data_IF_416003616581
#
_entry.id   IF_416003616581
#
_cell.length_a   1.000
_cell.length_b   1.000
_cell.length_c   1.000
_cell.angle_alpha   90.00
_cell.angle_beta   90.00
_cell.angle_gamma   90.00
#
_symmetry.space_group_name_H-M   'P 1'
#
loop_
_entity.id
_entity.type
_entity.pdbx_description
1 polymer ?
#
# COMPACT_ATOMS: atom_id res chain seq x y z
N UNK A 1 -38.76 6.25 6.50
CA UNK A 1 -37.36 5.88 7.16
C UNK A 1 -36.68 5.14 7.99
N UNK A 2 -35.82 4.46 8.62
CA UNK A 2 -35.81 3.42 9.43
C UNK A 2 -35.94 2.19 8.55
N UNK A 3 -34.91 1.55 7.96
CA UNK A 3 -33.98 0.28 7.78
C UNK A 3 -32.67 0.05 7.70
N UNK A 4 -31.63 0.86 8.00
CA UNK A 4 -30.30 0.46 8.48
C UNK A 4 -29.87 -0.39 9.46
N UNK A 5 -30.74 -0.06 10.44
CA UNK A 5 -30.22 -0.81 11.72
C UNK A 5 -30.10 -1.98 11.98
N UNK A 6 -30.28 -3.04 11.06
CA UNK A 6 -30.20 -4.50 10.94
C UNK A 6 -28.72 -4.95 10.59
N UNK A 7 -27.91 -5.35 11.75
CA UNK A 7 -26.79 -6.38 11.36
C UNK A 7 -26.73 -7.54 10.58
N UNK A 8 -27.37 -8.09 11.23
CA UNK A 8 -27.59 -9.20 10.48
C UNK A 8 -28.42 -9.70 9.10
N UNK A 9 -28.85 -8.30 8.32
CA UNK A 9 -29.45 -8.61 7.26
C UNK A 9 -27.69 -8.06 6.36
N UNK A 10 -27.22 -7.39 6.92
CA UNK A 10 -25.95 -7.39 5.75
C UNK A 10 -24.96 -8.05 5.69
N UNK A 11 -25.01 -9.15 5.85
CA UNK A 11 -24.13 -10.82 5.66
C UNK A 11 -23.89 -10.73 4.67
N UNK A 12 -24.69 -10.39 3.03
CA UNK A 12 -24.63 -10.99 1.95
C UNK A 12 -23.60 -9.84 1.45
N UNK A 13 -23.71 -8.85 1.74
CA UNK A 13 -22.73 -7.88 1.62
C UNK A 13 -21.11 -8.14 1.60
N UNK A 14 -20.43 -8.56 2.83
CA UNK A 14 -18.92 -9.01 2.76
C UNK A 14 -19.08 -10.32 2.31
N UNK A 15 -20.01 -11.17 1.96
CA UNK A 15 -20.21 -12.16 0.87
C UNK A 15 -19.70 -11.83 -0.72
N UNK A 16 -20.32 -10.82 -1.09
CA UNK A 16 -20.30 -10.55 -2.78
C UNK A 16 -18.86 -10.06 -2.81
N UNK A 17 -18.75 -8.74 -1.86
CA UNK A 17 -17.20 -8.32 -1.98
C UNK A 17 -16.28 -9.14 -1.75
N UNK A 18 -16.38 -10.29 -0.91
CA UNK A 18 -15.41 -11.01 -0.72
C UNK A 18 -14.89 -12.18 -1.82
N UNK A 19 -16.00 -12.65 -2.37
CA UNK A 19 -15.91 -12.91 -3.93
C UNK A 19 -15.50 -12.19 -5.37
N UNK A 20 -15.97 -10.60 -4.95
CA UNK A 20 -15.14 -9.96 -6.03
C UNK A 20 -13.77 -10.25 -5.73
N UNK A 21 -13.50 -9.70 -4.42
CA UNK A 21 -11.89 -9.51 -3.91
C UNK A 21 -11.14 -10.74 -4.62
N UNK A 22 -11.63 -12.05 -4.15
CA UNK A 22 -11.14 -13.23 -5.50
C UNK A 22 -11.02 -13.36 -6.34
N UNK A 23 -11.88 -13.20 -7.32
CA UNK A 23 -11.85 -12.95 -8.84
C UNK A 23 -11.12 -12.35 -9.03
N UNK A 24 -10.84 -10.61 -8.50
CA UNK A 24 -10.33 -10.10 -9.11
C UNK A 24 -8.80 -10.67 -8.91
N UNK A 25 -8.14 -10.64 -7.33
CA UNK A 25 -7.04 -11.30 -6.98
C UNK A 25 -6.75 -12.91 -8.53
N UNK A 26 -7.15 -13.41 -8.67
CA UNK A 26 -7.27 -14.16 -9.49
C UNK A 26 -6.81 -13.63 -11.25
N UNK A 27 -7.55 -12.55 -11.11
CA UNK A 27 -7.37 -11.80 -12.85
C UNK A 27 -6.18 -11.22 -12.48
N UNK A 28 -5.73 -10.60 -11.45
CA UNK A 28 -4.53 -9.79 -11.25
C UNK A 28 -3.23 -11.17 -11.67
N UNK A 29 -3.31 -12.53 -11.47
CA UNK A 29 -2.58 -13.43 -11.83
C UNK A 29 -2.49 -13.74 -13.02
N UNK A 30 -3.29 -13.83 -14.16
CA UNK A 30 -3.93 -13.71 -15.36
C UNK A 30 -3.48 -12.86 -16.32
N UNK A 31 -3.17 -11.55 -15.86
CA UNK A 31 -3.08 -10.07 -16.21
C UNK A 31 -1.93 -9.78 -15.49
N UNK A 32 -0.79 -9.83 -15.51
CA UNK A 32 0.66 -8.94 -14.45
C UNK A 32 0.47 -7.97 -15.00
N UNK A 33 0.89 -7.68 -16.49
CA UNK A 33 1.41 -6.67 -17.22
C UNK A 33 0.68 -5.45 -17.03
N UNK A 34 -0.88 -5.96 -17.60
CA UNK A 34 -1.83 -4.96 -17.48
C UNK A 34 -2.52 -4.41 -15.79
N UNK A 35 -2.11 -5.44 -14.82
CA UNK A 35 -2.59 -5.05 -13.71
C UNK A 35 -1.32 -4.37 -12.62
N UNK A 36 -0.27 -4.37 -13.08
CA UNK A 36 0.88 -3.70 -12.59
C UNK A 36 0.36 -1.97 -13.87
N UNK A 37 0.36 -1.80 -15.01
CA UNK A 37 0.03 0.02 -15.28
C UNK A 37 -0.74 -0.05 -15.18
N UNK A 38 -2.16 -0.33 -14.64
CA UNK A 38 -3.48 0.07 -13.77
C UNK A 38 -2.36 0.50 -12.53
N UNK A 39 -2.30 -0.41 -11.42
CA UNK A 39 -1.82 0.21 -10.44
C UNK A 39 -0.39 1.36 -10.46
N UNK A 40 0.16 1.67 -11.48
CA UNK A 40 0.91 2.68 -11.78
C UNK A 40 0.43 3.84 -12.17
N UNK A 41 -0.81 3.56 -13.36
CA UNK A 41 -1.59 5.06 -13.41
C UNK A 41 -2.35 5.49 -12.21
N UNK A 42 -2.87 4.55 -11.11
CA UNK A 42 -3.30 5.02 -10.27
C UNK A 42 -2.56 5.59 -8.89
N UNK A 43 -1.23 5.15 -9.32
CA UNK A 43 -0.29 5.88 -8.00
C UNK A 43 0.31 6.82 -9.03
N UNK A 44 -0.04 7.56 -9.60
CA UNK A 44 0.36 8.84 -10.84
C UNK A 44 -0.46 9.56 -10.38
N UNK A 45 -1.51 9.43 -10.62
CA UNK A 45 -2.70 10.32 -10.11
C UNK A 45 -2.94 11.13 -8.39
N UNK A 46 -2.64 9.60 -7.62
CA UNK A 46 -2.33 9.79 -6.49
C UNK A 46 -0.99 10.74 -6.27
N UNK A 47 0.11 10.85 -6.75
CA UNK A 47 1.08 11.38 -6.47
C UNK A 47 0.84 13.38 -7.38
N UNK A 48 0.05 12.97 -8.05
CA UNK A 48 -0.42 14.54 -8.99
C UNK A 48 -1.52 14.89 -7.53
N UNK A 49 -2.64 14.21 -7.57
CA UNK A 49 -3.32 14.90 -6.31
C UNK A 49 -2.49 15.08 -4.86
N UNK A 50 -1.74 14.36 -4.44
CA UNK A 50 -1.07 14.62 -3.28
C UNK A 50 -0.16 16.05 -3.12
N UNK A 51 0.62 15.80 -4.49
CA UNK A 51 1.22 17.16 -4.74
C UNK A 51 0.69 18.50 -4.76
N UNK A 52 -0.27 18.05 -5.52
CA UNK A 52 -1.09 19.87 -5.45
C UNK A 52 -2.57 19.97 -4.18
N UNK A 53 -2.15 18.75 -3.43
CA UNK A 53 -3.00 19.44 -2.10
C UNK A 53 -2.05 19.62 -0.83
N UNK A 54 -0.29 19.08 -1.38
CA UNK A 54 0.55 19.57 -0.07
C UNK A 54 1.18 21.10 -1.04
N UNK A 55 1.58 21.12 -2.10
CA UNK A 55 1.64 23.04 -2.76
C UNK A 55 0.34 23.85 -1.64
N UNK A 56 -0.96 23.19 -2.19
CA UNK A 56 -2.19 24.23 -1.71
C UNK A 56 -1.86 24.75 -0.28
N UNK A 57 -1.64 23.22 0.48
CA UNK A 57 -1.66 23.39 2.16
C UNK A 57 -0.47 24.49 2.54
N UNK A 58 0.77 23.58 1.83
CA UNK A 58 1.99 25.13 1.86
C UNK A 58 1.81 26.32 1.92
N UNK A 59 1.18 27.07 0.66
CA UNK A 59 0.75 28.25 0.43
C UNK A 59 -0.18 28.45 0.99
N UNK A 60 -0.60 27.91 1.96
CA UNK A 60 -1.93 28.45 3.06
C UNK A 60 -1.15 28.49 3.92
N UNK A 61 -0.56 27.89 4.77
CA UNK A 61 0.15 27.99 5.89
C UNK A 61 1.98 28.30 6.01
N UNK A 62 2.09 29.39 5.06
CA UNK A 62 3.40 30.04 4.85
C UNK A 62 3.91 30.85 6.37
N UNK A 63 2.86 30.95 7.18
CA UNK A 63 3.88 31.19 8.52
C UNK A 63 4.12 30.20 9.22
N UNK A 64 4.52 28.83 8.80
CA UNK A 64 4.49 27.51 9.92
C UNK A 64 6.09 27.57 9.27
N UNK A 65 6.67 27.19 10.57
CA UNK A 65 8.67 27.06 9.85
C UNK A 65 8.75 26.09 8.89
N UNK A 66 8.15 24.94 8.70
CA UNK A 66 8.48 23.86 7.85
C UNK A 66 7.86 24.15 6.73
N UNK A 67 6.88 25.32 6.21
CA UNK A 67 6.11 25.29 4.96
C UNK A 67 6.84 25.33 3.43
N UNK A 68 7.99 26.01 3.85
CA UNK A 68 9.29 25.43 2.23
C UNK A 68 9.39 24.00 2.14
N UNK A 69 9.72 23.41 3.19
CA UNK A 69 9.69 21.62 2.92
C UNK A 69 8.61 21.02 2.40
N UNK A 70 7.18 21.20 2.75
CA UNK A 70 5.99 21.06 2.44
C UNK A 70 5.68 21.18 0.82
N UNK A 71 6.00 22.91 0.65
CA UNK A 71 6.44 23.29 -0.79
C UNK A 71 7.42 22.33 -2.07
N UNK A 72 8.09 22.12 -1.11
CA UNK A 72 9.21 21.25 -2.05
C UNK A 72 8.87 19.85 -2.07
N UNK A 73 8.16 18.92 -1.31
CA UNK A 73 8.22 17.63 -1.39
C UNK A 73 6.61 17.90 -2.06
N UNK A 74 5.49 18.92 -2.04
CA UNK A 74 4.64 18.76 -3.03
C UNK A 74 4.75 19.22 -4.69
N UNK A 75 5.62 19.43 -4.65
CA UNK A 75 6.52 19.99 -6.12
C UNK A 75 6.94 18.47 -6.63
N UNK A 76 7.85 17.82 -5.83
CA UNK A 76 8.57 16.58 -6.26
C UNK A 76 7.44 15.51 -6.43
N UNK A 77 6.28 15.16 -5.53
CA UNK A 77 5.12 14.87 -5.80
C UNK A 77 4.38 14.83 -7.38
N UNK A 78 4.34 15.86 -7.34
CA UNK A 78 3.96 16.77 -8.64
C UNK A 78 4.75 16.27 -9.45
N UNK A 79 6.31 16.43 -9.52
CA UNK A 79 6.63 15.92 -11.19
C UNK A 79 6.80 14.64 -11.13
N UNK A 80 6.89 13.59 -10.19
CA UNK A 80 6.88 12.11 -10.48
C UNK A 80 5.19 12.25 -11.16
N UNK A 81 4.66 12.65 -10.62
CA UNK A 81 3.03 12.03 -11.02
C UNK A 81 3.13 12.40 -12.64
N UNK A 82 3.12 13.98 -12.61
CA UNK A 82 3.73 14.04 -14.67
C UNK A 82 4.27 13.02 -15.09
N UNK A 83 5.72 12.76 -14.75
CA UNK A 83 6.63 11.49 -15.47
C UNK A 83 6.32 10.50 -15.87
N UNK A 84 4.86 9.96 -14.62
CA UNK A 84 4.93 8.57 -14.75
C UNK A 84 3.48 8.62 -15.66
N UNK A 85 2.88 9.62 -15.76
CA UNK A 85 1.73 9.64 -17.13
C UNK A 85 2.68 9.78 -18.23
N UNK A 86 3.30 10.35 -18.26
CA UNK A 86 4.17 10.51 -19.81
C UNK A 86 4.43 8.81 -20.64
N UNK A 87 5.05 8.12 -19.69
CA UNK A 87 5.61 6.88 -20.18
C UNK A 87 5.31 6.21 -19.34
N UNK A 88 4.60 4.69 -19.67
CA UNK A 88 4.05 3.47 -18.99
C UNK A 88 5.15 2.61 -18.31
N UNK A 89 6.40 3.64 -18.76
CA UNK A 89 7.47 2.32 -18.54
C UNK A 89 8.30 3.22 -17.33
N UNK A 90 8.46 4.26 -17.54
CA UNK A 90 8.49 5.03 -16.53
C UNK A 90 7.99 5.10 -15.46
N UNK A 91 6.58 4.79 -15.18
CA UNK A 91 5.28 4.33 -14.24
C UNK A 91 5.49 3.65 -13.68
N UNK A 92 6.05 2.25 -14.13
CA UNK A 92 6.07 1.32 -13.64
C UNK A 92 7.71 1.45 -12.63
N UNK A 93 8.86 1.81 -13.08
CA UNK A 93 9.90 2.03 -12.44
C UNK A 93 9.95 3.09 -11.40
N UNK A 94 9.28 4.25 -11.85
CA UNK A 94 9.10 4.74 -10.33
C UNK A 94 7.98 4.54 -9.26
N UNK A 95 6.90 3.52 -9.96
CA UNK A 95 6.33 2.55 -8.82
C UNK A 95 6.72 1.66 -7.87
N UNK A 96 7.99 1.00 -8.61
CA UNK A 96 9.18 -0.41 -8.36
C UNK A 96 10.06 0.69 -7.06
N UNK A 97 10.98 1.49 -7.13
CA UNK A 97 11.35 2.62 -6.43
C UNK A 97 10.74 3.29 -5.14
N UNK A 98 9.48 3.63 -5.57
CA UNK A 98 8.69 3.94 -4.78
C UNK A 98 8.17 3.04 -3.01
N UNK A 99 7.98 1.69 -3.71
CA UNK A 99 7.43 1.21 -2.78
C UNK A 99 8.86 0.08 -2.10
N UNK A 100 9.86 0.14 -3.03
CA UNK A 100 11.44 -0.33 -2.14
C UNK A 100 11.77 0.78 -1.80
N UNK A 101 11.66 1.56 -1.58
CA UNK A 101 11.68 3.03 -0.66
C UNK A 101 10.83 2.85 0.64
N UNK A 102 9.86 2.69 0.46
CA UNK A 102 9.02 2.86 1.66
C UNK A 102 9.30 1.23 2.30
N UNK A 103 9.53 0.29 1.69
CA UNK A 103 9.68 -0.73 2.49
C UNK A 103 11.36 -1.09 3.22
N UNK A 104 11.92 -0.44 2.46
CA UNK A 104 13.41 0.35 2.72
C UNK A 104 13.07 0.68 4.85
N UNK A 105 12.91 2.42 4.47
CA UNK A 105 12.10 3.12 5.95
C UNK A 105 11.87 2.37 6.38
N UNK A 106 10.52 1.24 6.27
CA UNK A 106 9.85 0.47 7.43
C UNK A 106 10.85 0.01 7.71
N UNK A 107 11.75 -1.04 7.26
CA UNK A 107 12.69 -2.18 7.58
C UNK A 107 13.53 -1.38 8.51
N UNK A 108 14.16 0.13 8.53
CA UNK A 108 14.96 0.06 9.42
C UNK A 108 14.37 1.06 10.71
N UNK A 109 13.38 1.61 10.51
CA UNK A 109 12.38 1.56 11.81
C UNK A 109 11.78 -0.10 12.53
N UNK A 110 11.77 -1.04 11.73
CA UNK A 110 11.48 -2.36 12.37
C UNK A 110 12.86 -2.84 13.28
N UNK A 111 13.85 -2.06 12.72
CA UNK A 111 15.54 -2.52 13.32
C UNK A 111 15.30 -1.47 14.36
N UNK A 112 14.91 -0.56 14.58
CA UNK A 112 14.85 0.42 15.57
C UNK A 112 13.86 0.12 16.24
N UNK A 113 13.36 -0.10 16.35
CA UNK A 113 11.90 -1.22 17.34
C UNK A 113 12.50 -2.20 18.03
N UNK A 114 13.06 -3.01 17.18
CA UNK A 114 14.01 -4.35 18.27
C UNK A 114 14.87 -3.66 18.90
N UNK A 115 15.35 -3.02 18.14
CA UNK A 115 16.70 -2.47 19.65
C UNK A 115 16.06 -1.94 20.67
N UNK A 116 14.97 -0.95 20.30
CA UNK A 116 14.15 -0.52 21.58
C UNK A 116 13.81 -1.70 22.63
N UNK A 117 13.17 -2.83 22.10
CA UNK A 117 12.48 -3.76 22.72
C UNK A 117 13.61 -4.96 23.24
N UNK A 118 14.70 -4.90 22.76
CA UNK A 118 15.83 -5.42 23.78
C UNK A 118 16.40 -4.87 24.82
N UNK A 119 16.41 -3.15 24.76
CA UNK A 119 16.72 -2.70 26.12
C UNK A 119 15.49 -2.98 27.35
N UNK A 120 14.48 -3.04 26.64
CA UNK A 120 13.38 -3.44 27.54
C UNK A 120 13.40 -4.89 28.29
N UNK A 121 14.09 -5.44 27.82
CA UNK A 121 14.71 -7.32 28.15
C UNK A 121 12.99 -7.82 27.61
N UNK A 122 12.48 -7.08 26.06
CA UNK A 122 11.91 -8.12 25.62
C UNK A 122 11.87 -9.36 25.18
N UNK A 123 11.25 -10.63 25.25
CA UNK A 123 11.23 -11.84 24.40
C UNK A 123 11.56 -11.51 23.27
N UNK A 124 10.64 -10.89 22.97
CA UNK A 124 10.43 -10.53 21.32
C UNK A 124 11.29 -9.88 20.68
N UNK A 125 12.35 -9.05 20.83
CA UNK A 125 13.04 -8.20 20.28
C UNK A 125 13.11 -9.08 18.96
N UNK A 126 13.77 -10.11 18.93
CA UNK A 126 14.25 -10.53 17.90
C UNK A 126 13.29 -11.07 16.53
N UNK A 127 11.86 -10.95 16.65
CA UNK A 127 11.40 -10.86 15.54
C UNK A 127 11.12 -9.86 14.53
N UNK A 128 10.88 -8.81 15.39
CA UNK A 128 10.97 -7.39 14.66
C UNK A 128 12.86 -7.18 13.86
N UNK A 129 13.72 -7.74 14.47
CA UNK A 129 14.96 -7.54 13.83
C UNK A 129 15.24 -8.00 12.86
N UNK A 130 14.84 -9.63 12.80
CA UNK A 130 14.69 -10.86 11.37
C UNK A 130 13.98 -9.85 10.38
N UNK A 131 12.66 -9.74 10.95
CA UNK A 131 12.19 -9.31 9.69
C UNK A 131 12.68 -7.55 9.11
N UNK A 132 13.00 -6.92 9.64
CA UNK A 132 13.70 -5.57 9.61
C UNK A 132 14.58 -6.58 8.65
N UNK A 133 15.83 -6.75 9.03
CA UNK A 133 17.10 -7.06 8.12
C UNK A 133 16.09 -7.71 6.77
N UNK A 134 15.31 -8.78 6.93
CA UNK A 134 15.15 -9.41 5.66
C UNK A 134 14.09 -8.61 4.89
N UNK A 135 13.45 -7.64 5.15
CA UNK A 135 12.90 -6.64 4.66
C UNK A 135 13.42 -5.44 4.33
N UNK A 136 15.30 -5.02 4.87
CA UNK A 136 16.66 -4.56 4.05
C UNK A 136 17.06 -4.90 2.56
N UNK A 137 17.25 -6.18 3.08
CA UNK A 137 17.72 -6.99 1.25
C UNK A 137 16.72 -6.96 0.74
N UNK A 138 15.34 -7.16 0.85
CA UNK A 138 14.34 -7.29 -0.11
C UNK A 138 13.78 -5.81 -0.73
N UNK A 139 13.84 -4.52 -0.29
CA UNK A 139 14.15 -3.10 -1.00
C UNK A 139 15.56 -2.87 -1.69
N UNK A 140 16.26 -3.58 -1.37
CA UNK A 140 17.39 -3.13 -2.00
C UNK A 140 17.59 -3.75 -3.49
N UNK A 141 17.10 -5.05 -2.97
CA UNK A 141 17.30 -6.19 -4.30
C UNK A 141 15.68 -4.92 -5.13
N UNK A 142 14.90 -4.47 -4.89
CA UNK A 142 13.66 -4.15 -6.01
C UNK A 142 14.32 -2.77 -5.73
N UNK A 143 15.37 -1.98 -5.31
CA UNK A 143 15.63 -0.80 -5.69
C UNK A 143 16.69 -0.63 -6.63
N UNK A 144 17.44 -2.06 -6.75
CA UNK A 144 18.92 -2.08 -8.12
C UNK A 144 17.94 -3.05 -9.14
N UNK A 145 16.73 -3.65 -9.24
CA UNK A 145 16.30 -4.23 -10.14
C UNK A 145 14.66 -4.02 -10.21
N UNK A 146 14.15 -2.73 -10.71
CA UNK A 146 12.82 -2.64 -10.75
C UNK A 146 11.86 -3.48 -11.42
N UNK A 147 12.62 -4.30 -11.89
CA UNK A 147 11.35 -5.34 -12.71
C UNK A 147 11.16 -6.95 -11.28
N UNK A 148 12.06 -7.07 -10.57
CA UNK A 148 11.80 -7.61 -9.64
C UNK A 148 10.55 -7.17 -8.61
N UNK A 149 10.54 -5.49 -8.57
CA UNK A 149 9.76 -4.68 -8.18
C UNK A 149 8.19 -5.25 -8.74
N UNK A 150 8.32 -5.14 -9.45
CA UNK A 150 7.27 -5.13 -10.36
C UNK A 150 6.60 -6.21 -10.43
N UNK A 151 7.39 -6.93 -9.95
CA UNK A 151 6.42 -8.40 -9.93
C UNK A 151 6.24 -8.95 -8.75
N UNK A 152 7.00 -8.53 -7.67
CA UNK A 152 6.68 -8.93 -6.46
C UNK A 152 5.30 -7.85 -5.57
N UNK A 153 5.49 -6.41 -6.46
CA UNK A 153 4.10 -5.86 -6.61
C UNK A 153 2.75 -6.80 -6.89
N UNK A 154 2.70 -7.33 -7.43
CA UNK A 154 1.95 -7.83 -8.29
C UNK A 154 1.68 -9.33 -7.72
N UNK A 155 2.36 -9.71 -7.26
CA UNK A 155 2.46 -11.13 -6.34
C UNK A 155 1.59 -10.88 -4.96
N UNK A 156 2.06 -9.87 -4.35
CA UNK A 156 1.66 -9.45 -3.35
C UNK A 156 0.34 -8.71 -3.27
N UNK A 157 0.40 -7.62 -4.37
CA UNK A 157 -1.22 -7.05 -4.58
C UNK A 157 -2.23 -8.32 -4.81
N UNK A 158 -2.28 -9.47 -5.72
CA UNK A 158 -2.56 -10.48 -6.03
C UNK A 158 -3.32 -11.50 -4.54
N UNK A 159 -2.39 -11.59 -3.85
CA UNK A 159 -2.24 -12.14 -2.45
C UNK A 159 -2.80 -11.77 -1.66
N UNK A 160 -3.26 -10.10 -1.38
CA UNK A 160 -3.90 -9.48 -0.68
C UNK A 160 -5.30 -9.30 -0.90
N UNK A 161 -5.52 -9.40 -2.47
CA UNK A 161 -6.76 -9.30 -2.77
C UNK A 161 -7.49 -10.67 -2.52
N UNK A 162 -6.74 -11.90 -2.60
CA UNK A 162 -7.50 -13.15 -2.59
C UNK A 162 -7.39 -13.31 -1.25
N UNK A 163 -6.82 -13.03 0.32
CA UNK A 163 -7.00 -13.23 1.67
C UNK A 163 -7.72 -12.16 2.00
N UNK A 164 -7.87 -11.08 1.34
CA UNK A 164 -9.27 -9.88 1.99
C UNK A 164 -10.06 -10.98 1.65
N UNK A 165 -10.22 -10.77 0.59
CA UNK A 165 -11.57 -11.92 -0.35
C UNK A 165 -12.16 -12.99 0.58
N UNK A 166 -11.27 -13.99 0.76
CA UNK A 166 -11.23 -15.34 2.11
C UNK A 166 -11.87 -14.96 3.11
N UNK A 167 -11.08 -13.54 3.73
CA UNK A 167 -11.14 -12.92 5.18
C UNK A 167 -12.78 -12.44 5.54
N UNK A 168 -13.18 -11.41 4.21
CA UNK A 168 -14.24 -11.06 3.84
C UNK A 168 -15.70 -11.97 3.67
N UNK A 169 -15.27 -13.23 3.09
CA UNK A 169 -16.52 -14.63 3.20
C UNK A 169 -16.31 -15.08 4.71
N UNK A 170 -15.49 -15.67 4.70
CA UNK A 170 -15.21 -16.04 6.45
C UNK A 170 -16.60 -15.08 7.43
N UNK A 171 -16.23 -13.20 7.24
CA UNK A 171 -16.90 -12.64 7.96
C UNK A 171 -18.02 -12.65 7.80
N UNK A 172 -19.05 -12.71 6.58
CA UNK A 172 -19.77 -12.66 6.06
C UNK A 172 -20.74 -14.13 6.78
N UNK A 173 -19.81 -15.24 7.05
CA UNK A 173 -20.76 -16.26 7.51
C UNK A 173 -20.60 -16.07 9.07
N UNK A 174 -20.00 -15.65 9.72
CA UNK A 174 -19.55 -15.15 11.47
C UNK A 174 -21.06 -14.34 11.46
N UNK A 175 -21.19 -13.29 10.99
CA UNK A 175 -22.18 -12.21 10.98
C UNK A 175 -23.52 -13.42 10.84
N UNK A 176 -23.79 -14.35 9.67
CA UNK A 176 -25.11 -15.11 9.53
C UNK A 176 -24.93 -15.72 11.09
N UNK A 177 -24.00 -16.60 11.80
CA UNK A 177 -23.94 -16.98 12.37
C UNK A 177 -24.56 -16.31 13.79
N UNK A 178 -24.22 -15.48 13.94
CA UNK A 178 -24.43 -14.59 14.89
C UNK A 178 -25.82 -13.91 14.92
N UNK A 179 -27.14 -13.98 13.95
CA UNK A 179 -28.24 -14.05 13.78
C UNK A 179 -29.30 -15.04 14.28
N UNK A 180 -28.42 -16.09 14.06
CA UNK A 180 -29.81 -17.47 14.81
C UNK A 180 -29.24 -17.57 16.70
#
# INVERSE_FOLDING_TARGET
MDNYNNPGRLWFLPLITGILFIVVGIWIFKTPMESYLTLSIFFAVTFLISGLFEIIHALSNTHLRNWGWSLAGGLIDLLFGIIMISSPLLSATVLALYVGFIILFRSFMSIGFALNLRELQSRSWASPLIFGIIGVIFAIIMIVNPAFGGLSIIIYTALAFILVGIVQILFAFMIRKLKR
#
